data_IF_268732958358
#
_entry.id   IF_268732958358
#
_cell.length_a   1.000
_cell.length_b   1.000
_cell.length_c   1.000
_cell.angle_alpha   90.00
_cell.angle_beta   90.00
_cell.angle_gamma   90.00
#
_symmetry.space_group_name_H-M   'P 1'
#
loop_
_entity.id
_entity.type
_entity.pdbx_description
1 polymer ?
#
# COMPACT_ATOMS: atom_id res chain seq x y z
N UNK A 1 26.66 16.61 -2.97
CA UNK A 1 25.72 15.66 -3.04
C UNK A 1 25.54 15.48 -4.47
N UNK A 2 25.82 13.99 -5.10
CA UNK A 2 25.51 13.38 -5.46
C UNK A 2 23.84 13.65 -6.64
N UNK A 3 23.72 13.75 -7.37
CA UNK A 3 21.68 13.37 -8.03
C UNK A 3 21.39 12.48 -7.34
N UNK A 4 21.93 11.38 -7.22
CA UNK A 4 22.05 9.79 -6.88
C UNK A 4 21.51 9.81 -5.63
N UNK A 5 22.27 10.44 -4.67
CA UNK A 5 22.19 10.85 -3.23
C UNK A 5 21.03 11.30 -2.82
N UNK A 6 20.77 12.22 -3.74
CA UNK A 6 18.96 12.99 -3.20
C UNK A 6 18.25 12.50 -3.71
N UNK A 7 18.04 11.89 -5.04
CA UNK A 7 16.91 11.40 -5.33
C UNK A 7 16.93 10.08 -4.28
N UNK A 8 17.98 9.35 -3.91
CA UNK A 8 17.50 8.23 -3.34
C UNK A 8 17.28 8.95 -1.92
N UNK A 9 17.77 9.79 -1.45
CA UNK A 9 17.11 10.57 0.02
C UNK A 9 15.67 10.58 0.22
N UNK A 10 15.37 11.25 -0.88
CA UNK A 10 13.96 11.93 -1.00
C UNK A 10 13.27 10.45 -1.08
N UNK A 11 13.02 9.70 -1.75
CA UNK A 11 12.59 8.03 -1.95
C UNK A 11 12.56 7.51 -0.64
N UNK A 12 13.57 7.67 -0.19
CA UNK A 12 13.56 7.09 1.57
C UNK A 12 12.86 7.57 2.57
N UNK A 13 12.93 8.72 2.34
CA UNK A 13 11.87 10.08 3.31
C UNK A 13 10.51 9.75 3.25
N UNK A 14 10.15 9.92 1.44
CA UNK A 14 8.69 9.84 1.92
C UNK A 14 8.28 8.19 1.93
N UNK A 15 9.11 7.07 1.45
CA UNK A 15 9.25 5.76 2.39
C UNK A 15 8.83 5.85 3.69
N UNK A 16 9.53 6.34 4.65
CA UNK A 16 9.37 6.51 5.81
C UNK A 16 7.92 7.37 6.35
N UNK A 17 7.90 8.25 4.96
CA UNK A 17 6.09 8.73 5.77
C UNK A 17 5.46 7.93 5.50
N UNK A 18 5.23 7.28 4.37
CA UNK A 18 3.92 6.15 4.27
C UNK A 18 3.71 5.34 4.80
N UNK A 19 5.38 5.02 6.21
CA UNK A 19 4.80 3.95 7.36
C UNK A 19 4.39 4.51 8.37
N UNK A 20 5.12 5.65 8.57
CA UNK A 20 4.21 6.83 9.64
C UNK A 20 2.61 7.19 9.28
N UNK A 21 2.10 7.13 8.13
CA UNK A 21 1.12 7.40 7.51
C UNK A 21 -0.13 6.03 8.22
N UNK A 22 0.72 4.87 7.95
CA UNK A 22 0.21 3.07 8.55
C UNK A 22 0.02 3.00 10.09
N UNK A 23 1.54 3.98 10.92
CA UNK A 23 1.27 3.61 11.83
C UNK A 23 0.20 4.75 12.50
N UNK A 24 0.25 6.16 12.33
CA UNK A 24 -0.96 6.68 12.35
C UNK A 24 -2.78 6.08 12.27
N UNK A 25 -2.70 5.93 10.81
CA UNK A 25 -3.46 4.97 10.59
C UNK A 25 -4.32 3.56 11.43
N UNK A 26 -3.11 2.68 12.11
CA UNK A 26 -3.41 1.60 12.98
C UNK A 26 -4.18 2.60 14.20
N UNK A 27 -2.98 3.59 14.91
CA UNK A 27 -3.65 4.07 15.82
C UNK A 27 -5.08 4.81 16.09
N UNK A 28 -5.34 5.39 14.77
CA UNK A 28 -6.92 5.67 14.54
C UNK A 28 -7.87 4.82 15.14
N UNK A 29 -7.68 3.75 13.99
CA UNK A 29 -8.54 2.53 14.09
C UNK A 29 -8.89 2.10 15.68
N UNK A 30 -7.31 2.13 16.43
CA UNK A 30 -7.69 1.58 17.83
C UNK A 30 -8.29 2.77 19.05
N UNK A 31 -8.05 3.51 18.57
CA UNK A 31 -8.76 4.74 19.15
C UNK A 31 -10.05 4.71 18.87
N UNK A 32 -10.62 4.74 17.76
CA UNK A 32 -12.34 4.76 17.62
C UNK A 32 -12.61 3.48 18.39
N UNK A 33 -11.80 2.20 18.41
CA UNK A 33 -12.57 1.07 19.28
C UNK A 33 -12.93 1.34 20.51
N UNK A 34 -12.13 2.29 21.41
CA UNK A 34 -11.84 2.47 22.67
C UNK A 34 -12.48 3.57 23.42
N UNK A 35 -12.45 4.64 22.49
CA UNK A 35 -12.67 6.49 22.86
C UNK A 35 -14.61 6.35 22.38
N UNK A 36 -14.88 5.54 21.41
CA UNK A 36 -16.71 5.77 20.88
C UNK A 36 -17.33 4.32 21.52
N UNK A 37 -18.48 4.52 22.18
CA UNK A 37 -19.40 3.85 22.75
C UNK A 37 -19.78 2.84 21.74
N UNK A 38 -19.83 3.33 20.45
CA UNK A 38 -20.23 2.02 18.97
C UNK A 38 -18.37 1.32 18.70
N UNK A 39 -17.62 1.49 19.36
CA UNK A 39 -16.23 1.14 18.98
C UNK A 39 -16.53 -0.45 19.48
N UNK A 40 -17.24 -0.95 19.51
CA UNK A 40 -17.42 -2.46 20.35
C UNK A 40 -18.22 -2.82 19.47
N UNK A 41 -18.94 -2.28 17.98
CA UNK A 41 -20.12 -2.69 17.59
C UNK A 41 -18.75 -3.08 16.21
N UNK A 42 -19.27 -4.29 15.14
CA UNK A 42 -18.60 -4.89 14.56
C UNK A 42 -18.36 -4.14 13.43
N UNK A 43 -17.48 -3.70 12.95
CA UNK A 43 -16.93 -3.15 11.27
C UNK A 43 -16.78 -1.57 11.43
N UNK A 44 -17.34 -1.13 13.10
CA UNK A 44 -17.60 0.14 13.24
C UNK A 44 -16.02 1.09 13.01
N UNK A 45 -15.28 0.84 13.64
CA UNK A 45 -14.08 1.25 13.67
C UNK A 45 -12.95 1.25 12.86
N UNK A 46 -13.18 0.17 11.77
CA UNK A 46 -12.61 -0.13 10.17
C UNK A 46 -13.22 0.03 9.40
N UNK A 47 -14.82 0.43 9.52
CA UNK A 47 -15.92 0.66 8.24
C UNK A 47 -15.19 1.60 7.11
N UNK A 48 -14.33 2.75 7.70
CA UNK A 48 -13.60 3.72 7.10
C UNK A 48 -12.17 3.65 5.67
N UNK A 49 -11.51 1.94 6.50
CA UNK A 49 -10.87 1.29 5.26
C UNK A 49 -11.19 0.52 3.84
N UNK A 50 -10.26 0.97 3.28
CA UNK A 50 -10.33 -0.03 2.27
C UNK A 50 -9.66 -1.23 1.94
N UNK A 51 -10.22 -2.29 2.06
CA UNK A 51 -9.48 -3.54 2.33
C UNK A 51 -8.40 -3.56 1.07
N UNK A 52 -9.76 -4.26 0.41
CA UNK A 52 -8.83 -3.96 -1.25
C UNK A 52 -7.80 -2.88 -1.26
N UNK A 53 -7.35 -1.48 -0.96
CA UNK A 53 -6.34 -0.35 -1.19
C UNK A 53 -4.90 -1.22 -0.56
N UNK A 54 -5.70 -1.49 0.67
CA UNK A 54 -3.88 -2.09 1.65
C UNK A 54 -3.45 -3.19 1.21
N UNK A 55 -4.47 -4.62 0.61
CA UNK A 55 -4.04 -5.73 0.46
C UNK A 55 -3.38 -5.41 -0.78
N UNK A 56 -4.06 -4.88 -1.97
CA UNK A 56 -3.16 -3.84 -3.04
C UNK A 56 -2.03 -3.44 -2.69
N UNK A 57 -1.62 -2.17 -1.63
CA UNK A 57 -0.24 -2.18 -1.39
C UNK A 57 0.74 -3.18 -0.36
N UNK A 58 0.18 -4.02 -0.03
CA UNK A 58 0.60 -5.49 0.98
C UNK A 58 1.31 -5.99 -0.57
N UNK A 59 0.46 -6.36 -1.27
CA UNK A 59 1.20 -6.95 -2.48
C UNK A 59 2.14 -6.49 -3.09
N UNK A 60 1.70 -5.07 -3.44
CA UNK A 60 3.50 -4.05 -3.68
C UNK A 60 4.66 -4.22 -2.67
N UNK A 61 4.47 -4.17 -1.55
CA UNK A 61 5.47 -4.11 -0.69
C UNK A 61 5.89 -5.81 -0.60
N UNK A 62 5.45 -6.66 -0.50
CA UNK A 62 5.95 -7.87 -0.99
C UNK A 62 6.22 -8.40 -1.86
N UNK A 63 5.78 -7.82 -3.22
CA UNK A 63 6.67 -8.27 -4.43
C UNK A 63 8.40 -7.71 -4.44
N UNK A 64 7.92 -6.48 -3.60
CA UNK A 64 9.65 -5.70 -3.59
C UNK A 64 10.38 -6.59 -2.73
N UNK A 65 9.49 -7.28 -1.55
CA UNK A 65 10.20 -7.83 -0.64
C UNK A 65 10.96 -9.48 -1.17
N UNK A 66 10.32 -9.97 -1.75
CA UNK A 66 11.10 -11.17 -3.01
C UNK A 66 11.72 -11.35 -3.56
N UNK A 67 11.55 -9.88 -4.73
CA UNK A 67 12.41 -9.12 -5.48
C UNK A 67 13.66 -9.02 -4.82
N UNK A 68 13.96 -8.76 -3.63
CA UNK A 68 15.26 -8.40 -2.87
C UNK A 68 15.95 -9.60 -2.29
N UNK A 69 14.93 -10.59 -2.16
CA UNK A 69 15.44 -11.83 -1.18
C UNK A 69 16.46 -12.53 -2.54
N UNK A 70 15.63 -13.06 -3.41
CA UNK A 70 16.22 -13.43 -4.91
C UNK A 70 17.15 -12.73 -5.71
N UNK A 71 17.34 -11.54 -5.16
CA UNK A 71 19.01 -11.11 -5.82
C UNK A 71 19.66 -12.14 -5.16
N UNK A 72 21.09 -11.81 -5.90
CA UNK A 72 22.25 -12.38 -5.52
C UNK A 72 22.77 -11.49 -4.11
N UNK A 73 22.82 -10.58 -4.44
CA UNK A 73 23.25 -9.75 -3.36
C UNK A 73 21.93 -9.07 -2.52
N UNK A 74 21.53 -9.12 -0.96
CA UNK A 74 20.62 -8.82 -0.32
C UNK A 74 21.00 -7.25 -0.41
N UNK A 75 20.12 -6.15 -1.15
CA UNK A 75 20.10 -4.66 -0.89
C UNK A 75 19.00 -4.62 0.23
N UNK A 76 19.92 -4.35 1.63
CA UNK A 76 19.76 -4.27 2.81
C UNK A 76 18.33 -2.71 3.14
N UNK A 77 18.61 -1.88 2.36
CA UNK A 77 18.01 -0.73 1.97
C UNK A 77 16.35 -1.13 1.28
N UNK A 78 16.19 -1.90 0.68
CA UNK A 78 14.80 -2.57 -0.19
C UNK A 78 14.71 -3.31 0.57
N UNK A 79 15.30 -4.57 1.41
CA UNK A 79 14.80 -5.51 2.00
C UNK A 79 14.05 -4.57 2.79
N UNK A 80 14.87 -4.34 3.74
CA UNK A 80 14.22 -3.54 5.70
C UNK A 80 12.95 -2.79 5.20
N UNK A 81 12.94 -1.64 4.50
CA UNK A 81 11.92 -1.02 4.10
C UNK A 81 11.06 -1.41 3.73
N UNK A 82 10.91 -2.85 2.38
CA UNK A 82 9.47 -3.61 1.91
C UNK A 82 8.89 -4.55 3.03
N UNK A 83 10.25 -5.35 4.01
CA UNK A 83 9.46 -5.57 5.34
C UNK A 83 8.78 -5.12 6.36
N UNK A 84 9.24 -3.95 6.41
CA UNK A 84 8.39 -3.13 7.32
C UNK A 84 7.31 -2.79 7.05
N UNK A 85 6.82 -2.32 5.44
CA UNK A 85 5.64 -1.65 4.67
C UNK A 85 4.63 -2.90 4.70
N UNK A 86 5.60 -4.22 4.59
CA UNK A 86 4.43 -5.34 4.59
C UNK A 86 3.69 -5.76 5.69
N UNK A 87 4.36 -5.46 6.80
CA UNK A 87 4.40 -5.87 8.05
C UNK A 87 3.59 -5.00 8.99
N UNK A 88 3.01 -3.62 8.52
CA UNK A 88 2.48 -2.49 9.00
C UNK A 88 1.65 -2.70 8.07
N UNK A 89 1.24 -3.14 6.88
CA UNK A 89 0.24 -3.54 6.02
C UNK A 89 -0.48 -4.69 6.65
N UNK A 90 0.16 -5.44 6.80
CA UNK A 90 -0.17 -6.49 7.40
C UNK A 90 -1.32 -6.85 8.66
N UNK A 91 -0.61 -5.60 9.50
CA UNK A 91 -0.98 -5.40 10.98
C UNK A 91 -2.53 -4.91 10.66
N UNK A 92 -2.43 -3.62 9.63
CA UNK A 92 -3.52 -3.23 9.31
C UNK A 92 -5.22 -4.24 8.49
N UNK A 93 -4.76 -5.13 7.69
CA UNK A 93 -5.34 -6.04 7.40
C UNK A 93 -5.94 -7.21 8.54
N UNK A 94 -4.75 -6.73 9.73
CA UNK A 94 -4.90 -8.10 10.87
C UNK A 94 -6.21 -7.27 11.84
N UNK A 95 -6.20 -6.18 11.81
CA UNK A 95 -7.20 -4.90 12.31
C UNK A 95 -8.76 -4.78 11.82
N UNK A 96 -9.09 -5.21 10.28
CA UNK A 96 -9.84 -5.27 10.04
C UNK A 96 -10.19 -6.47 9.66
N UNK A 97 -9.54 -7.47 9.64
CA UNK A 97 -10.31 -9.42 9.97
C UNK A 97 -10.82 -9.85 10.75
N UNK A 98 -10.30 -8.71 12.07
CA UNK A 98 -10.78 -9.15 13.69
C UNK A 98 -12.34 -7.98 14.10
N UNK A 99 -12.05 -6.70 13.02
CA UNK A 99 -13.55 -6.03 13.47
C UNK A 99 -14.62 -6.43 12.32
N UNK A 100 -13.99 -7.00 10.95
CA UNK A 100 -15.20 -7.55 10.26
C UNK A 100 -15.35 -8.84 9.78
N UNK A 101 -16.87 -9.41 10.00
CA UNK A 101 -17.16 -10.51 9.39
C UNK A 101 -17.47 -11.73 8.43
N UNK A 102 -17.56 -10.43 7.30
CA UNK A 102 -17.41 -11.29 5.75
C UNK A 102 -15.93 -11.57 5.75
N UNK A 103 -16.33 -12.94 4.77
CA UNK A 103 -15.19 -14.05 4.43
C UNK A 103 -14.04 -13.20 3.18
N UNK A 104 -15.11 -12.36 2.22
CA UNK A 104 -14.59 -11.31 1.16
C UNK A 104 -13.52 -10.08 2.21
N UNK A 105 -13.39 -10.02 3.35
CA UNK A 105 -12.79 -9.04 3.70
C UNK A 105 -11.44 -9.22 4.62
N UNK A 106 -11.94 -10.41 5.16
CA UNK A 106 -11.03 -11.32 5.72
C UNK A 106 -9.73 -12.35 4.82
N UNK A 107 -10.21 -12.50 3.92
CA UNK A 107 -9.34 -13.45 2.90
C UNK A 107 -8.08 -12.88 2.78
N UNK A 108 -7.99 -11.44 2.21
CA UNK A 108 -6.73 -10.93 2.10
C UNK A 108 -6.08 -10.69 3.14
N UNK A 109 -6.27 -10.95 4.65
CA UNK A 109 -5.18 -10.92 5.42
C UNK A 109 -5.05 -11.89 5.36
N UNK A 110 -5.81 -13.31 5.43
CA UNK A 110 -4.87 -14.89 5.06
C UNK A 110 -4.36 -15.01 4.04
N UNK A 111 -4.74 -14.54 3.04
CA UNK A 111 -3.93 -14.70 1.77
C UNK A 111 -1.99 -13.76 2.21
N UNK A 112 -2.15 -12.65 2.37
CA UNK A 112 -1.04 -12.10 2.78
C UNK A 112 -0.47 -12.48 3.90
N UNK A 113 -1.06 -13.56 5.46
CA UNK A 113 -0.05 -14.39 6.16
C UNK A 113 0.06 -15.49 5.33
N UNK A 114 -0.65 -16.44 4.40
CA UNK A 114 0.61 -17.09 3.82
C UNK A 114 1.49 -16.89 3.10
N UNK A 115 1.55 -15.53 2.65
CA UNK A 115 2.64 -14.74 1.59
C UNK A 115 3.72 -14.52 2.09
N UNK A 116 3.40 -13.94 3.28
CA UNK A 116 4.58 -13.35 4.47
C UNK A 116 5.33 -15.10 4.88
N UNK A 117 4.49 -15.95 4.93
CA UNK A 117 4.86 -17.19 5.26
C UNK A 117 6.31 -17.86 4.18
N UNK A 118 5.89 -17.25 2.98
CA UNK A 118 6.17 -17.88 1.84
C UNK A 118 8.19 -17.48 1.87
N UNK A 119 7.20 -15.63 2.09
CA UNK A 119 8.58 -14.94 2.10
C UNK A 119 9.76 -15.43 3.16
N UNK A 120 9.51 -15.43 3.86
CA UNK A 120 9.91 -16.19 5.49
C UNK A 120 10.69 -17.69 4.88
N UNK A 121 9.94 -18.50 4.33
CA UNK A 121 10.38 -19.34 3.91
C UNK A 121 11.43 -19.11 2.54
N UNK A 122 11.12 -18.61 1.46
CA UNK A 122 12.20 -17.96 0.55
C UNK A 122 13.41 -17.18 1.13
N UNK A 123 13.66 -16.91 2.11
CA UNK A 123 14.92 -16.32 2.79
C UNK A 123 15.55 -17.08 3.32
N UNK A 124 14.82 -18.26 4.13
CA UNK A 124 15.47 -19.64 4.78
C UNK A 124 16.61 -20.50 3.54
N UNK A 125 15.59 -20.64 2.26
CA UNK A 125 16.07 -21.05 1.30
C UNK A 125 16.80 -20.75 0.46
N UNK A 126 17.57 -19.55 0.61
CA UNK A 126 17.89 -18.34 -0.50
C UNK A 126 18.84 -18.84 -1.51
N UNK A 127 20.03 -19.62 -0.81
CA UNK A 127 20.65 -20.40 -2.04
C UNK A 127 19.96 -20.88 -3.40
N UNK A 128 18.81 -21.79 -2.79
CA UNK A 128 18.11 -22.53 -4.37
C UNK A 128 17.18 -21.43 -4.48
N UNK A 129 16.94 -19.99 -4.05
CA UNK A 129 15.66 -19.44 -4.90
C UNK A 129 16.75 -18.08 -5.54
N UNK A 130 17.75 -17.73 -5.02
CA UNK A 130 18.98 -16.60 -5.62
C UNK A 130 19.22 -16.78 -7.43
N UNK A 131 19.00 -18.45 -7.89
CA UNK A 131 19.39 -18.65 -9.11
C UNK A 131 18.15 -18.11 -10.22
N UNK A 132 17.45 -17.70 -9.03
CA UNK A 132 15.95 -17.40 -10.05
C UNK A 132 16.19 -15.84 -10.43
N UNK A 133 17.13 -14.88 -9.86
CA UNK A 133 17.42 -13.66 -10.10
C UNK A 133 16.59 -12.92 -10.85
N UNK A 134 17.16 -11.91 -12.02
CA UNK A 134 17.13 -11.04 -12.55
C UNK A 134 15.67 -11.87 -13.40
N UNK A 135 15.19 -12.96 -14.02
CA UNK A 135 13.62 -12.96 -14.97
C UNK A 135 12.48 -13.10 -13.86
N UNK A 136 13.13 -13.86 -12.71
CA UNK A 136 12.08 -13.39 -11.21
C UNK A 136 11.83 -12.71 -10.66
N UNK A 137 12.68 -11.34 -10.42
CA UNK A 137 12.52 -10.33 -10.27
C UNK A 137 11.76 -8.96 -11.12
N UNK A 138 11.88 -9.08 -12.42
CA UNK A 138 11.47 -8.52 -13.60
C UNK A 138 9.91 -8.74 -13.69
N UNK A 139 9.85 -10.05 -13.51
CA UNK A 139 8.72 -10.45 -13.64
C UNK A 139 7.49 -10.43 -12.37
N UNK A 140 8.12 -10.35 -11.57
CA UNK A 140 7.53 -9.89 -10.23
C UNK A 140 7.04 -8.77 -9.85
N UNK A 141 7.75 -7.35 -10.60
CA UNK A 141 7.78 -6.29 -10.04
C UNK A 141 6.21 -5.60 -11.40
N UNK A 142 6.61 -6.46 -12.62
CA UNK A 142 5.16 -6.48 -13.92
C UNK A 142 4.10 -7.09 -13.05
N UNK A 143 4.19 -7.92 -12.34
CA UNK A 143 2.76 -9.07 -12.02
C UNK A 143 2.54 -7.78 -10.42
N UNK A 144 3.18 -7.48 -9.57
CA UNK A 144 2.56 -6.28 -8.72
C UNK A 144 2.17 -4.99 -8.95
N UNK A 145 2.91 -4.92 -10.17
CA UNK A 145 2.01 -3.41 -11.57
C UNK A 145 1.02 -3.80 -11.62
N UNK A 146 0.71 -4.94 -12.55
CA UNK A 146 -1.31 -5.41 -12.64
C UNK A 146 -2.09 -5.16 -10.92
N UNK A 147 -1.64 -5.91 -9.76
CA UNK A 147 -2.19 -6.14 -9.23
C UNK A 147 -2.34 -4.40 -8.47
N UNK A 148 -1.40 -3.29 -8.53
CA UNK A 148 -2.17 -2.44 -8.15
C UNK A 148 -3.09 -1.65 -9.23
N UNK A 149 -2.37 -2.15 -10.49
CA UNK A 149 -3.34 -1.52 -11.26
C UNK A 149 -5.30 -1.84 -11.10
N UNK A 150 -5.48 -3.09 -10.91
CA UNK A 150 -6.67 -3.75 -10.29
C UNK A 150 -7.07 -3.16 -9.18
N UNK A 151 -6.12 -3.14 -8.27
CA UNK A 151 -7.11 -2.75 -7.07
C UNK A 151 -7.46 -1.36 -7.10
N UNK A 152 -6.52 -0.35 -7.37
CA UNK A 152 -6.54 0.95 -8.01
C UNK A 152 -7.67 1.05 -8.76
N UNK A 153 -8.30 0.41 -9.82
CA UNK A 153 -9.05 1.02 -10.28
C UNK A 153 -10.65 0.34 -9.81
N UNK A 154 -10.58 -0.51 -9.02
CA UNK A 154 -11.42 -1.09 -8.00
C UNK A 154 -11.82 0.31 -7.09
N UNK A 155 -10.64 0.59 -6.61
CA UNK A 155 -11.21 1.98 -5.35
C UNK A 155 -11.86 2.91 -6.27
N UNK A 156 -11.28 3.20 -7.68
CA UNK A 156 -12.23 4.23 -8.02
C UNK A 156 -13.38 3.97 -8.22
N UNK A 157 -13.87 2.91 -8.86
CA UNK A 157 -14.97 2.81 -9.10
C UNK A 157 -15.61 2.18 -8.15
N UNK A 158 -15.48 1.76 -6.78
CA UNK A 158 -16.28 2.10 -5.54
C UNK A 158 -16.79 3.32 -4.67
N UNK A 159 -15.74 4.20 -4.99
CA UNK A 159 -15.78 5.69 -5.00
C UNK A 159 -17.07 5.87 -5.82
N UNK A 160 -16.80 5.81 -6.87
CA UNK A 160 -17.42 6.39 -8.05
C UNK A 160 -19.01 6.07 -7.76
N UNK A 161 -19.55 4.45 -7.50
CA UNK A 161 -20.42 4.28 -7.20
C UNK A 161 -21.17 4.92 -6.09
N UNK A 162 -20.46 5.17 -4.81
CA UNK A 162 -20.76 5.29 -3.23
C UNK A 162 -21.16 6.78 -3.61
N UNK A 163 -20.26 7.23 -4.28
CA UNK A 163 -20.66 9.03 -4.41
C UNK A 163 -19.81 9.77 -2.85
N UNK A 164 -19.49 8.78 -2.23
CA UNK A 164 -18.10 9.21 -1.13
C UNK A 164 -17.02 8.38 -1.43
N UNK A 165 -16.06 9.04 -0.41
CA UNK A 165 -15.00 8.58 -0.26
C UNK A 165 -14.62 7.32 0.94
N UNK A 166 -15.63 7.66 1.17
CA UNK A 166 -15.61 6.62 2.63
C UNK A 166 -14.47 7.61 3.51
N UNK A 167 -13.86 6.58 4.59
CA UNK A 167 -13.18 7.47 5.15
C UNK A 167 -11.35 6.71 4.53
N UNK A 168 -11.46 6.86 3.30
CA UNK A 168 -9.79 7.10 2.57
C UNK A 168 -9.42 8.45 3.28
N UNK A 169 -8.40 8.61 3.27
CA UNK A 169 -7.71 9.76 4.28
C UNK A 169 -7.05 10.57 2.86
N UNK A 170 -7.36 12.26 2.06
CA UNK A 170 -6.79 12.39 1.01
C UNK A 170 -5.59 12.87 1.18
N UNK A 171 -5.07 13.40 2.95
CA UNK A 171 -3.43 13.22 3.28
C UNK A 171 -2.48 12.01 2.87
N UNK A 172 -3.13 11.01 3.23
CA UNK A 172 -1.93 9.11 3.29
C UNK A 172 -2.33 9.35 1.53
N UNK A 173 -3.10 9.35 0.49
CA UNK A 173 -2.77 9.52 -0.35
C UNK A 173 -2.63 10.05 -1.48
N UNK A 174 -2.25 11.84 -1.15
CA UNK A 174 -0.97 12.13 -1.38
C UNK A 174 0.33 11.98 -1.13
N UNK A 175 0.60 11.94 0.34
CA UNK A 175 2.14 11.06 0.64
C UNK A 175 2.27 9.74 -0.37
N UNK A 176 1.44 8.64 -0.41
CA UNK A 176 1.55 7.70 -1.59
C UNK A 176 2.04 8.25 -2.88
N UNK A 177 1.51 8.86 -3.72
CA UNK A 177 1.48 10.28 -4.94
C UNK A 177 3.01 10.30 -4.69
N UNK A 178 3.50 11.64 -3.56
CA UNK A 178 4.03 12.07 -3.69
C UNK A 178 5.73 10.88 -3.65
N UNK A 179 5.69 10.04 -3.07
CA UNK A 179 6.93 8.82 -3.16
C UNK A 179 6.52 7.78 -4.40
N UNK A 180 5.29 8.10 -4.97
CA UNK A 180 5.67 6.97 -6.21
C UNK A 180 6.24 8.53 -7.12
N UNK A 181 6.00 9.45 -7.58
CA UNK A 181 7.06 10.11 -8.39
C UNK A 181 7.82 10.13 -7.96
N UNK A 182 8.40 10.25 -6.43
CA UNK A 182 9.67 9.89 -6.01
C UNK A 182 10.67 8.57 -6.72
N UNK A 183 9.73 7.31 -6.60
CA UNK A 183 9.97 6.78 -7.15
C UNK A 183 10.42 6.50 -8.79
N UNK A 184 9.53 7.02 -9.36
CA UNK A 184 9.74 7.34 -10.73
C UNK A 184 11.11 8.30 -11.16
N UNK A 185 11.25 9.40 -10.16
CA UNK A 185 12.47 10.08 -10.18
C UNK A 185 13.65 9.09 -10.21
N UNK A 186 13.58 8.54 -8.92
CA UNK A 186 14.76 7.59 -8.73
C UNK A 186 15.12 6.77 -9.42
N UNK A 187 14.27 5.75 -10.46
CA UNK A 187 13.93 4.65 -11.35
C UNK A 187 14.96 5.57 -12.26
N UNK A 188 14.77 6.87 -12.58
CA UNK A 188 15.32 7.83 -14.30
C UNK A 188 16.63 8.11 -13.62
N UNK A 189 17.00 8.50 -12.27
CA UNK A 189 18.50 8.68 -11.97
C UNK A 189 19.68 7.20 -11.67
N UNK A 190 18.85 6.10 -11.86
CA UNK A 190 19.05 5.03 -11.84
C UNK A 190 19.90 4.65 -12.97
N UNK A 191 19.03 4.82 -13.86
CA UNK A 191 19.26 4.86 -15.86
C UNK A 191 18.12 3.28 -15.68
N UNK A 192 17.91 3.77 -17.47
CA UNK A 192 16.67 2.52 -18.06
C UNK A 192 16.71 0.82 -17.28
N UNK A 193 18.11 0.95 -17.33
CA UNK A 193 18.69 -0.89 -17.67
C UNK A 193 17.80 -1.10 -15.79
N UNK A 194 18.83 -0.72 -15.13
CA UNK A 194 18.29 -0.97 -13.58
C UNK A 194 16.93 -0.52 -13.14
N UNK A 195 16.46 1.14 -13.39
CA UNK A 195 15.68 1.68 -12.76
C UNK A 195 13.96 1.46 -13.49
N UNK A 196 14.14 0.68 -14.54
CA UNK A 196 12.50 0.60 -15.46
C UNK A 196 11.26 -0.43 -14.40
N UNK A 197 11.58 -1.00 -13.79
CA UNK A 197 10.45 -1.71 -12.97
C UNK A 197 10.07 -0.95 -11.82
N UNK A 198 11.21 0.18 -10.89
CA UNK A 198 10.69 1.03 -10.32
C UNK A 198 9.75 2.62 -11.39
N UNK A 199 10.27 2.73 -12.41
CA UNK A 199 9.70 3.42 -13.13
C UNK A 199 8.44 3.30 -13.36
N UNK A 200 7.84 1.84 -13.89
CA UNK A 200 6.74 0.89 -14.66
C UNK A 200 5.61 1.07 -13.01
N UNK A 201 6.24 0.98 -11.80
CA UNK A 201 5.53 0.76 -10.67
C UNK A 201 4.81 2.41 -10.08
N UNK A 202 5.87 3.01 -9.96
CA UNK A 202 5.96 4.41 -9.80
C UNK A 202 4.98 5.21 -10.46
N UNK A 203 4.57 5.01 -12.14
CA UNK A 203 3.91 5.67 -12.93
C UNK A 203 2.40 5.18 -12.76
N UNK A 204 2.78 3.81 -12.84
CA UNK A 204 0.86 3.08 -12.91
C UNK A 204 0.48 3.27 -11.55
N UNK A 205 1.43 3.36 -10.38
CA UNK A 205 0.58 3.59 -8.92
C UNK A 205 0.59 5.20 -8.94
N UNK A 206 1.11 6.08 -9.15
CA UNK A 206 0.87 7.54 -9.35
C UNK A 206 -0.32 7.94 -10.06
N UNK A 207 -0.45 7.12 -11.64
CA UNK A 207 -1.74 8.12 -12.10
C UNK A 207 -3.21 7.59 -11.43
N UNK A 208 -2.71 6.37 -10.51
CA UNK A 208 -4.13 5.35 -9.59
C UNK A 208 -4.29 6.43 -8.31
N UNK A 209 -3.51 7.16 -7.98
CA UNK A 209 -3.27 7.97 -6.96
C UNK A 209 -3.81 9.06 -7.21
N UNK A 210 -3.56 9.61 -8.30
CA UNK A 210 -3.82 10.92 -8.75
C UNK A 210 -5.28 10.85 -9.42
N UNK A 211 -5.98 9.80 -9.50
CA UNK A 211 -7.15 9.46 -9.88
C UNK A 211 -8.69 9.62 -8.78
N UNK A 212 -7.88 8.80 -7.88
CA UNK A 212 -7.83 8.42 -6.38
C UNK A 212 -8.51 9.95 -5.85
N UNK A 213 -7.26 11.48 -6.03
CA UNK A 213 -7.11 12.41 -5.65
C UNK A 213 -8.41 13.23 -6.44
N UNK A 214 -8.55 13.24 -7.17
CA UNK A 214 -9.24 13.53 -8.12
C UNK A 214 -10.89 13.20 -7.45
N UNK A 215 -11.32 12.37 -7.16
CA UNK A 215 -12.37 11.26 -6.76
C UNK A 215 -13.15 12.57 -5.30
N UNK A 216 -11.83 12.60 -4.63
CA UNK A 216 -11.70 13.97 -3.40
C UNK A 216 -12.38 15.37 -3.96
N UNK A 217 -12.04 15.79 -4.74
CA UNK A 217 -12.32 17.05 -5.31
C UNK A 217 -13.86 17.10 -6.16
N UNK A 218 -14.04 15.40 -6.59
CA UNK A 218 -15.89 15.75 -6.47
C UNK A 218 -16.44 15.40 -6.18
N UNK A 219 -15.94 14.45 -4.83
CA UNK A 219 -16.95 14.34 -3.72
C UNK A 219 -16.55 14.52 -2.26
N UNK A 220 -16.20 15.72 -2.50
CA UNK A 220 -16.19 16.53 -1.21
C UNK A 220 -16.99 16.05 0.20
N UNK A 221 -16.12 15.67 1.61
CA UNK A 221 -16.90 15.33 2.90
C UNK A 221 -18.57 16.12 2.84
N UNK A 222 -18.26 17.45 2.16
CA UNK A 222 -19.45 18.44 2.84
C UNK A 222 -21.06 17.40 2.31
N UNK A 223 -21.08 16.58 2.10
CA UNK A 223 -22.39 15.82 1.67
C UNK A 223 -23.00 15.10 2.86
N UNK A 224 -21.87 14.38 3.65
CA UNK A 224 -22.10 14.02 4.79
C UNK A 224 -22.26 14.28 5.99
N UNK A 225 -22.14 15.83 5.99
CA UNK A 225 -22.41 16.74 7.47
C UNK A 225 -23.99 17.37 6.82
N UNK A 226 -24.41 17.35 5.66
CA UNK A 226 -25.95 18.09 4.74
C UNK A 226 -26.96 16.83 5.00
N UNK A 227 -26.46 15.17 4.96
CA UNK A 227 -27.34 14.56 4.96
C UNK A 227 -27.49 14.18 6.77
N UNK A 228 -26.33 14.30 7.55
CA UNK A 228 -26.95 14.28 9.05
C UNK A 228 -27.56 15.41 9.58
N UNK A 229 -27.84 16.30 9.28
CA UNK A 229 -28.74 17.64 9.91
C UNK A 229 -29.73 17.59 9.23
N UNK A 230 -29.94 16.89 7.74
CA UNK A 230 -31.62 16.59 7.79
C UNK A 230 -32.39 15.58 7.93
N UNK A 231 -32.14 15.08 9.07
CA UNK A 231 -32.76 14.23 10.05
C UNK A 231 -32.70 14.78 11.34
N UNK A 232 -32.78 15.87 11.78
CA UNK A 232 -33.65 16.21 12.93
C UNK A 232 -35.17 17.15 12.47
#
# INVERSE_FOLDING_TARGET
MTLYNVAGTISSLLFLGCLVGLVVQIRKVRQRKIADPRGAELGYATQSLSVNGFFSSFIAFYSFLLYSIMLEDIDYYIFFTRLIASLATWIVLFEIFRDRLPLSQRAPFLTASVALLAAFGALFFREEVSHLGEVAAESLAVFATLIILQGGIQQIRKIWQAKCTGALSLPMTLVFFAKDVSNVFFGIVLGLELGWPLILMGAVSGILKLGVTITFLLYPEKLEAEARVGYH
#
